data_IF_439178238061
#
_entry.id   IF_439178238061
#
_cell.length_a   1.000
_cell.length_b   1.000
_cell.length_c   1.000
_cell.angle_alpha   90.00
_cell.angle_beta   90.00
_cell.angle_gamma   90.00
#
_symmetry.space_group_name_H-M   'P 1'
#
loop_
_entity.id
_entity.type
_entity.pdbx_description
1 polymer ?
#
# COMPACT_ATOMS: atom_id res chain seq x y z
N UNK A 1 30.79 23.91 -12.63
CA UNK A 1 29.77 25.00 -11.95
C UNK A 1 28.68 24.62 -10.84
N UNK A 2 29.53 25.21 -9.61
CA UNK A 2 29.33 24.84 -8.33
C UNK A 2 27.89 25.33 -7.90
N UNK A 3 27.71 26.36 -8.42
CA UNK A 3 25.99 27.47 -7.45
C UNK A 3 25.11 26.72 -8.82
N UNK A 4 24.49 26.20 -9.39
CA UNK A 4 23.29 25.21 -10.28
C UNK A 4 22.79 24.76 -9.18
N UNK A 5 21.44 25.17 -8.55
CA UNK A 5 20.81 24.65 -7.81
C UNK A 5 19.83 23.16 -7.62
N UNK A 6 19.19 23.83 -9.27
CA UNK A 6 18.09 23.42 -9.71
C UNK A 6 18.31 23.45 -11.69
N UNK A 7 18.16 22.26 -12.29
CA UNK A 7 18.41 22.21 -13.91
C UNK A 7 17.34 21.23 -14.23
N UNK A 8 15.92 22.54 -14.65
CA UNK A 8 14.84 21.97 -15.68
C UNK A 8 15.08 21.91 -16.91
N UNK A 9 15.03 21.31 -17.77
CA UNK A 9 15.63 20.39 -18.43
C UNK A 9 14.05 20.56 -19.39
N UNK A 10 12.97 21.49 -19.09
CA UNK A 10 11.91 21.31 -19.73
C UNK A 10 11.78 21.64 -21.24
N UNK A 11 10.62 21.07 -21.78
CA UNK A 11 10.60 21.77 -23.28
C UNK A 11 12.52 21.79 -24.51
N UNK A 12 13.09 20.99 -23.57
CA UNK A 12 14.59 21.25 -24.50
C UNK A 12 14.34 19.95 -25.41
N UNK A 13 14.47 19.91 -26.52
CA UNK A 13 14.96 18.87 -27.88
C UNK A 13 16.24 18.12 -27.41
N UNK A 14 16.74 18.21 -26.10
CA UNK A 14 18.11 17.31 -26.24
C UNK A 14 17.83 15.93 -26.27
N UNK A 15 18.59 15.18 -27.07
CA UNK A 15 18.24 13.23 -27.30
C UNK A 15 19.44 12.70 -26.54
N UNK A 16 20.51 13.48 -25.93
CA UNK A 16 21.63 13.14 -24.94
C UNK A 16 22.36 14.08 -24.21
N UNK A 17 21.90 13.60 -23.15
CA UNK A 17 22.80 14.63 -21.66
C UNK A 17 24.15 14.82 -22.48
N UNK A 18 25.36 15.80 -22.01
CA UNK A 18 26.63 15.52 -22.75
C UNK A 18 27.57 15.08 -21.03
N UNK A 19 28.64 14.12 -21.29
CA UNK A 19 29.55 14.12 -20.78
C UNK A 19 29.83 14.89 -19.13
N UNK A 20 30.29 16.28 -19.94
CA UNK A 20 30.14 17.02 -19.29
C UNK A 20 29.78 17.90 -18.07
N UNK A 21 28.03 17.17 -18.12
CA UNK A 21 26.61 16.94 -17.34
C UNK A 21 27.53 16.89 -15.43
N UNK A 22 28.42 15.91 -15.61
CA UNK A 22 28.81 15.53 -14.25
C UNK A 22 29.50 16.55 -13.72
N UNK A 23 30.17 17.26 -14.36
CA UNK A 23 30.92 18.62 -13.38
C UNK A 23 30.05 19.48 -12.75
N UNK A 24 29.09 19.55 -12.78
CA UNK A 24 27.96 20.07 -12.16
C UNK A 24 27.66 19.80 -10.58
N UNK A 25 28.99 19.85 -9.81
CA UNK A 25 28.82 19.04 -8.64
C UNK A 25 28.11 20.05 -7.65
N UNK A 26 27.39 20.94 -8.07
CA UNK A 26 26.63 22.02 -7.05
C UNK A 26 25.27 21.54 -7.33
N UNK A 27 24.59 20.74 -8.30
CA UNK A 27 23.73 20.06 -8.23
C UNK A 27 22.98 19.21 -7.47
N UNK A 28 21.88 19.38 -6.42
CA UNK A 28 20.90 18.41 -5.81
C UNK A 28 19.90 18.21 -6.70
N UNK A 29 19.09 18.45 -7.60
CA UNK A 29 18.06 18.47 -8.48
C UNK A 29 18.23 18.02 -9.94
N UNK A 30 17.93 17.02 -10.77
CA UNK A 30 18.03 17.12 -11.99
C UNK A 30 16.60 16.75 -12.82
N UNK A 31 16.16 17.72 -13.31
CA UNK A 31 14.57 17.55 -13.89
C UNK A 31 14.65 17.48 -15.37
N UNK A 32 13.82 16.07 -15.77
CA UNK A 32 13.61 15.87 -17.24
C UNK A 32 12.49 15.80 -17.64
N UNK A 33 11.71 16.65 -17.77
CA UNK A 33 10.22 16.71 -18.20
C UNK A 33 9.81 17.12 -19.20
N UNK A 34 9.57 15.96 -20.78
CA UNK A 34 9.57 16.31 -21.76
C UNK A 34 8.15 15.49 -22.20
N UNK A 35 7.42 16.69 -23.26
CA UNK A 35 6.19 15.98 -24.01
C UNK A 35 6.93 15.62 -25.41
N UNK A 36 7.43 14.09 -25.40
CA UNK A 36 7.36 14.03 -26.73
C UNK A 36 8.59 14.00 -28.01
N UNK A 37 9.51 14.61 -27.14
CA UNK A 37 11.32 14.76 -28.04
C UNK A 37 11.55 14.41 -28.61
N UNK A 38 12.58 12.97 -27.24
CA UNK A 38 13.73 12.34 -28.13
C UNK A 38 13.34 11.19 -27.20
N UNK A 39 14.12 10.17 -27.63
CA UNK A 39 15.13 9.23 -26.50
C UNK A 39 15.77 10.00 -25.93
N UNK A 40 15.97 10.00 -24.72
CA UNK A 40 16.71 10.45 -23.80
C UNK A 40 18.03 9.81 -23.47
N UNK A 41 19.38 10.18 -23.77
CA UNK A 41 20.33 9.35 -23.24
C UNK A 41 20.90 10.15 -21.78
N UNK A 42 21.13 9.32 -20.89
CA UNK A 42 21.70 9.75 -19.79
C UNK A 42 23.09 9.14 -19.56
N UNK A 43 24.48 9.36 -19.08
CA UNK A 43 25.16 9.36 -18.39
C UNK A 43 25.32 8.44 -17.34
N UNK A 44 25.32 7.69 -17.31
CA UNK A 44 25.22 6.74 -15.74
C UNK A 44 26.29 7.44 -14.68
N UNK A 45 27.13 8.26 -15.14
CA UNK A 45 28.13 8.83 -13.93
C UNK A 45 27.77 9.61 -13.43
N UNK A 46 26.30 10.28 -14.25
CA UNK A 46 25.44 11.71 -13.30
C UNK A 46 25.10 10.97 -12.16
N UNK A 47 25.10 9.82 -11.75
CA UNK A 47 24.22 9.12 -10.23
C UNK A 47 25.65 9.32 -9.16
N UNK A 48 27.13 10.00 -9.26
CA UNK A 48 28.29 9.70 -8.90
C UNK A 48 28.22 11.42 -8.48
N UNK A 49 27.02 12.60 -9.03
CA UNK A 49 27.65 13.69 -8.68
C UNK A 49 27.20 14.14 -7.26
N UNK A 50 28.31 14.63 -6.62
CA UNK A 50 28.28 14.80 -4.63
C UNK A 50 27.30 14.98 -4.25
N UNK A 51 26.50 16.08 -5.17
CA UNK A 51 25.35 16.62 -4.10
C UNK A 51 23.79 16.30 -4.99
N UNK A 52 23.85 15.28 -5.78
CA UNK A 52 22.95 15.16 -6.85
C UNK A 52 22.21 14.04 -5.62
N UNK A 53 20.84 14.66 -5.57
CA UNK A 53 19.91 13.90 -4.43
C UNK A 53 18.54 13.25 -4.97
N UNK A 54 17.99 13.96 -6.13
CA UNK A 54 17.00 13.64 -6.53
C UNK A 54 17.23 13.72 -8.45
N UNK A 55 16.41 12.87 -8.60
CA UNK A 55 15.88 12.65 -10.32
C UNK A 55 14.78 12.13 -10.67
N UNK A 56 14.69 13.15 -11.34
CA UNK A 56 12.84 13.07 -11.95
C UNK A 56 12.77 13.12 -13.30
N UNK A 57 12.41 11.72 -14.16
CA UNK A 57 11.78 12.03 -15.54
C UNK A 57 10.57 11.62 -15.31
N UNK A 58 9.87 12.62 -16.51
CA UNK A 58 8.60 12.12 -16.99
C UNK A 58 7.97 12.42 -18.00
N UNK A 59 7.31 11.39 -19.16
CA UNK A 59 7.02 11.76 -20.64
C UNK A 59 7.82 11.47 -21.19
N UNK A 60 9.29 10.54 -21.12
CA UNK A 60 9.69 10.28 -21.97
C UNK A 60 9.64 9.34 -23.09
N UNK A 61 9.77 9.23 -24.51
CA UNK A 61 9.50 8.50 -25.28
C UNK A 61 10.80 7.38 -25.37
N UNK A 62 11.63 8.21 -24.67
CA UNK A 62 12.80 6.78 -23.85
C UNK A 62 14.15 7.19 -22.84
N UNK A 63 14.43 6.58 -21.92
CA UNK A 63 15.28 6.83 -21.09
C UNK A 63 16.78 5.48 -20.97
N UNK A 64 17.01 5.81 -21.66
CA UNK A 64 19.09 4.85 -21.89
C UNK A 64 20.19 5.82 -20.84
N UNK A 65 20.44 4.65 -20.20
CA UNK A 65 21.72 5.39 -19.40
C UNK A 65 22.93 4.86 -20.46
N UNK A 66 23.34 5.43 -20.35
CA UNK A 66 25.02 5.21 -21.60
C UNK A 66 25.52 4.46 -20.72
N UNK A 67 26.52 4.09 -20.48
CA UNK A 67 27.12 3.17 -19.49
C UNK A 67 29.12 3.67 -19.94
N UNK A 68 29.58 4.24 -19.05
CA UNK A 68 30.90 4.36 -19.14
C UNK A 68 31.32 3.20 -19.82
N UNK A 69 32.62 2.94 -20.88
CA UNK A 69 33.37 2.65 -21.37
C UNK A 69 34.11 2.05 -20.09
N UNK A 70 34.83 0.43 -19.92
CA UNK A 70 35.55 -0.15 -18.91
C UNK A 70 37.15 0.29 -18.90
N UNK A 71 37.25 1.64 -19.17
CA UNK A 71 38.80 2.15 -19.12
C UNK A 71 39.86 2.68 -17.58
N UNK A 72 38.28 2.85 -16.90
CA UNK A 72 38.03 3.36 -15.46
C UNK A 72 37.58 2.96 -14.21
N UNK A 73 36.78 1.33 -14.30
CA UNK A 73 36.80 0.42 -13.93
C UNK A 73 38.31 0.68 -12.79
N UNK A 74 38.98 1.17 -11.97
CA UNK A 74 40.03 0.69 -11.06
C UNK A 74 38.52 -0.20 -10.05
N UNK A 75 38.89 -1.66 -10.25
CA UNK A 75 38.73 -2.46 -9.26
C UNK A 75 39.64 -2.23 -8.31
N UNK A 76 39.37 -1.52 -7.23
CA UNK A 76 39.40 -1.49 -5.77
C UNK A 76 38.77 -1.27 -5.20
N UNK A 77 38.39 -1.38 -3.76
CA UNK A 77 37.51 -1.28 -2.69
C UNK A 77 37.22 -0.26 -2.54
N UNK A 78 36.76 0.79 -3.46
CA UNK A 78 36.15 2.25 -3.60
C UNK A 78 34.96 2.55 -4.30
N UNK A 79 33.90 1.91 -4.63
CA UNK A 79 32.87 2.16 -5.37
C UNK A 79 32.23 3.46 -4.55
N UNK A 80 31.93 4.98 -4.66
CA UNK A 80 31.84 6.01 -4.36
C UNK A 80 30.28 6.17 -4.47
N UNK A 81 29.33 5.68 -3.36
CA UNK A 81 27.87 5.13 -3.58
C UNK A 81 27.23 6.38 -3.81
N UNK A 82 26.32 5.89 -4.97
CA UNK A 82 25.36 7.48 -4.89
C UNK A 82 24.62 8.47 -3.95
N UNK A 83 24.36 9.85 -4.10
CA UNK A 83 23.97 9.85 -2.92
C UNK A 83 21.84 10.21 -3.57
N UNK A 84 22.23 9.91 -4.37
CA UNK A 84 20.32 9.78 -5.25
C UNK A 84 19.70 9.20 -3.92
N UNK A 85 18.63 9.96 -3.27
CA UNK A 85 17.44 9.60 -2.74
C UNK A 85 16.27 9.16 -3.09
N UNK A 86 16.06 10.12 -3.90
CA UNK A 86 14.61 10.07 -4.99
C UNK A 86 15.07 9.78 -6.58
N UNK A 87 14.33 8.58 -7.17
CA UNK A 87 14.40 8.92 -8.68
C UNK A 87 13.22 8.41 -8.88
N UNK A 88 12.48 9.21 -9.96
CA UNK A 88 11.42 9.28 -10.85
C UNK A 88 11.88 9.10 -12.06
N UNK A 89 10.95 8.08 -12.63
CA UNK A 89 10.95 7.97 -14.31
C UNK A 89 9.62 7.64 -15.03
N UNK A 90 8.61 8.38 -14.67
CA UNK A 90 7.45 8.03 -15.02
C UNK A 90 7.03 8.27 -16.49
N UNK A 91 6.21 7.24 -17.12
CA UNK A 91 6.23 7.29 -18.63
C UNK A 91 7.32 7.39 -19.64
N UNK A 92 8.18 6.69 -19.13
CA UNK A 92 9.78 7.24 -19.62
C UNK A 92 9.86 5.98 -20.78
N UNK A 93 8.81 5.09 -21.39
CA UNK A 93 9.22 3.97 -22.01
C UNK A 93 10.39 3.05 -21.46
N UNK A 94 10.22 2.72 -20.20
CA UNK A 94 11.63 2.47 -19.66
C UNK A 94 11.13 0.50 -20.36
N UNK A 95 12.21 -0.10 -20.66
CA UNK A 95 12.56 -1.58 -20.18
C UNK A 95 13.07 -2.43 -19.62
N UNK A 96 13.52 -3.73 -19.50
CA UNK A 96 14.24 -4.63 -18.76
C UNK A 96 15.80 -3.90 -18.75
N UNK A 97 16.24 -3.36 -19.75
CA UNK A 97 17.97 -2.88 -19.62
C UNK A 97 17.89 -1.60 -18.82
N UNK A 98 16.93 -0.91 -18.95
CA UNK A 98 17.14 0.22 -17.09
C UNK A 98 17.64 -0.42 -16.19
N UNK A 99 17.54 -1.58 -15.60
CA UNK A 99 17.95 -1.81 -14.55
C UNK A 99 19.85 -2.71 -14.98
N UNK A 100 20.27 -2.63 -16.05
CA UNK A 100 21.60 -3.04 -16.21
C UNK A 100 22.80 -2.20 -16.06
N UNK A 101 22.55 -0.85 -15.25
CA UNK A 101 23.12 -0.05 -14.77
C UNK A 101 23.61 -1.38 -13.13
N UNK A 102 24.46 -1.19 -12.30
CA UNK A 102 25.02 -0.84 -11.39
C UNK A 102 24.14 -1.03 -10.63
N UNK A 103 22.81 -1.01 -9.74
CA UNK A 103 21.83 -0.31 -9.12
C UNK A 103 21.76 -0.22 -7.76
N UNK A 104 22.86 -1.16 -7.87
CA UNK A 104 23.61 -1.80 -6.18
C UNK A 104 24.56 0.02 -5.57
N UNK A 105 24.90 0.76 -6.81
CA UNK A 105 25.45 2.15 -6.38
C UNK A 105 24.34 2.87 -6.05
N UNK A 106 22.87 3.06 -6.28
CA UNK A 106 21.97 3.87 -5.66
C UNK A 106 21.72 3.01 -4.15
N UNK A 107 22.65 2.92 -3.36
CA UNK A 107 22.67 2.74 -1.84
C UNK A 107 22.22 3.85 -1.10
N UNK A 108 21.44 4.84 -1.54
CA UNK A 108 20.81 5.63 -0.70
C UNK A 108 19.73 5.83 -1.33
N UNK A 109 19.41 4.79 -2.03
CA UNK A 109 17.95 5.39 -2.52
C UNK A 109 16.52 4.78 -1.58
N UNK A 110 15.72 5.91 -1.30
CA UNK A 110 14.73 5.51 -0.45
C UNK A 110 13.21 5.94 -1.00
N UNK A 111 13.18 6.53 -2.06
CA UNK A 111 11.90 6.40 -3.08
C UNK A 111 11.97 6.25 -4.91
N UNK A 112 11.70 5.03 -4.96
CA UNK A 112 11.59 4.69 -6.29
C UNK A 112 10.40 4.33 -7.10
N UNK A 113 9.74 5.62 -8.20
CA UNK A 113 8.94 5.81 -8.82
C UNK A 113 8.70 5.49 -10.21
N UNK A 114 8.36 4.35 -10.55
CA UNK A 114 8.69 3.80 -12.21
C UNK A 114 7.22 4.01 -12.78
N UNK A 115 6.18 4.50 -12.61
CA UNK A 115 4.66 3.78 -12.77
C UNK A 115 4.72 4.22 -14.27
N UNK A 116 3.49 3.41 -15.32
CA UNK A 116 3.51 3.58 -16.71
C UNK A 116 5.14 3.24 -17.41
N UNK A 117 5.64 2.50 -17.30
CA UNK A 117 6.60 1.92 -17.93
C UNK A 117 6.79 0.52 -18.75
N UNK A 118 7.35 -0.49 -19.53
CA UNK A 118 6.94 -1.47 -20.35
C UNK A 118 8.16 -2.56 -19.67
N UNK A 119 8.71 -2.38 -18.97
CA UNK A 119 9.90 -3.71 -18.15
C UNK A 119 8.85 -4.97 -17.50
N UNK A 120 9.66 -6.12 -17.69
CA UNK A 120 8.90 -7.06 -17.62
C UNK A 120 9.21 -7.50 -16.39
N UNK A 121 10.61 -7.37 -15.71
CA UNK A 121 11.46 -8.00 -14.47
C UNK A 121 11.61 -7.00 -13.61
N UNK A 122 11.11 -7.14 -12.32
CA UNK A 122 11.87 -6.13 -11.24
C UNK A 122 13.13 -7.28 -11.04
N UNK A 123 14.07 -6.57 -11.12
CA UNK A 123 15.85 -7.62 -10.67
C UNK A 123 15.82 -7.85 -9.70
N UNK A 124 16.83 -9.03 -9.06
CA UNK A 124 17.79 -8.97 -8.08
C UNK A 124 17.63 -7.86 -7.13
N UNK A 125 18.77 -7.58 -7.84
CA UNK A 125 19.62 -6.07 -7.39
C UNK A 125 19.11 -5.63 -6.81
N UNK A 126 17.58 -4.95 -6.89
CA UNK A 126 16.84 -4.52 -5.66
C UNK A 126 16.42 -4.86 -4.01
N UNK A 127 17.15 -5.62 -3.83
CA UNK A 127 17.68 -6.57 -2.40
C UNK A 127 18.44 -5.81 -1.97
N UNK A 128 19.43 -5.29 -2.39
CA UNK A 128 20.56 -4.77 -2.03
C UNK A 128 20.37 -3.37 -1.48
N UNK A 129 19.24 -2.74 -2.60
CA UNK A 129 18.46 -1.42 -1.63
C UNK A 129 17.81 -1.25 -0.38
N UNK A 130 18.81 -1.14 0.51
CA UNK A 130 18.59 -1.62 1.81
C UNK A 130 17.52 -0.43 2.50
N UNK A 131 17.62 0.90 2.22
CA UNK A 131 17.02 2.28 2.51
C UNK A 131 15.51 2.58 1.39
N UNK A 132 15.37 1.20 0.61
CA UNK A 132 14.14 1.49 -0.75
C UNK A 132 12.90 1.37 0.82
N UNK A 133 12.38 2.59 0.61
CA UNK A 133 11.11 2.55 1.14
C UNK A 133 9.91 2.61 0.54
N UNK A 134 10.22 3.27 -0.58
CA UNK A 134 8.78 3.47 -1.23
C UNK A 134 9.35 3.27 -2.67
N UNK A 135 8.02 1.80 -3.52
CA UNK A 135 8.42 1.55 -4.58
C UNK A 135 7.03 1.64 -5.15
N UNK A 136 7.26 2.48 -6.33
CA UNK A 136 5.99 2.49 -7.42
C UNK A 136 5.81 2.24 -8.89
N UNK A 137 5.49 0.76 -9.11
CA UNK A 137 5.10 0.28 -10.52
C UNK A 137 3.84 0.15 -11.11
N UNK A 138 2.98 1.47 -10.81
CA UNK A 138 1.82 1.42 -11.05
C UNK A 138 1.70 1.61 -12.65
N UNK A 139 0.70 0.53 -13.27
CA UNK A 139 0.36 1.12 -15.05
C UNK A 139 1.47 0.63 -15.66
N UNK A 140 2.35 -0.41 -14.79
CA UNK A 140 3.27 -1.04 -15.90
C UNK A 140 2.88 -2.62 -15.95
N UNK A 141 1.90 -2.46 -16.96
CA UNK A 141 0.89 -3.59 -17.78
C UNK A 141 1.91 -4.74 -18.09
N UNK A 142 3.08 -4.41 -18.67
CA UNK A 142 3.81 -5.45 -18.97
C UNK A 142 4.68 -6.39 -18.06
N UNK A 143 4.52 -5.86 -16.08
CA UNK A 143 5.37 -6.47 -15.24
C UNK A 143 4.67 -7.47 -15.12
N UNK A 144 5.71 -8.61 -15.40
CA UNK A 144 5.47 -10.34 -14.85
C UNK A 144 6.06 -10.37 -13.83
N UNK A 145 7.35 -10.60 -13.28
CA UNK A 145 8.16 -10.83 -12.28
C UNK A 145 8.63 -10.11 -11.62
N UNK A 146 8.59 -10.47 -10.25
CA UNK A 146 9.51 -9.85 -9.18
C UNK A 146 10.61 -10.45 -8.79
N UNK A 147 11.26 -10.25 -8.98
CA UNK A 147 12.70 -10.86 -8.33
C UNK A 147 13.46 -11.11 -7.08
N UNK A 148 12.88 -9.28 -6.59
CA UNK A 148 13.70 -8.44 -5.63
C UNK A 148 13.09 -7.92 -4.94
N UNK A 149 12.80 -8.24 -3.41
CA UNK A 149 12.00 -6.99 -2.25
C UNK A 149 13.21 -6.54 -1.69
N UNK A 150 13.57 -5.19 -1.91
CA UNK A 150 13.89 -4.56 -1.01
C UNK A 150 13.50 -4.63 0.29
N UNK A 151 14.61 -4.76 1.43
CA UNK A 151 14.29 -5.37 3.25
C UNK A 151 13.23 -4.69 3.93
N UNK A 152 13.78 -3.10 3.45
CA UNK A 152 13.07 -2.10 4.07
C UNK A 152 11.65 -1.34 3.83
N UNK A 153 11.33 -2.39 2.57
CA UNK A 153 10.25 -1.84 2.06
C UNK A 153 9.32 -1.57 2.85
N UNK A 154 8.51 -0.22 2.84
CA UNK A 154 7.33 -0.01 3.76
C UNK A 154 6.32 0.52 2.49
N UNK A 155 6.12 0.61 1.49
CA UNK A 155 5.30 1.37 0.14
C UNK A 155 5.68 0.85 -0.99
N UNK A 156 4.30 -0.08 -1.51
CA UNK A 156 4.56 -0.73 -2.80
C UNK A 156 3.45 -1.17 -3.64
N UNK A 157 3.40 -0.18 -4.86
CA UNK A 157 2.50 0.12 -5.29
C UNK A 157 2.51 -0.81 -6.94
N UNK A 158 2.02 -1.82 -7.23
CA UNK A 158 1.57 -2.38 -8.46
C UNK A 158 0.49 -2.53 -8.89
N UNK A 159 -0.21 -0.92 -9.05
CA UNK A 159 -1.71 -0.52 -9.66
C UNK A 159 -1.57 -0.89 -10.63
N UNK A 160 -2.86 -1.46 -11.29
CA UNK A 160 -2.95 -1.90 -12.83
C UNK A 160 -2.01 -2.94 -13.69
N UNK A 161 -0.85 -3.33 -12.96
CA UNK A 161 0.16 -4.35 -13.29
C UNK A 161 -0.83 -5.84 -13.61
N UNK A 162 -1.01 -6.06 -14.74
CA UNK A 162 -2.43 -6.99 -15.25
C UNK A 162 -1.75 -8.17 -15.27
N UNK A 163 -0.23 -8.32 -16.06
CA UNK A 163 0.46 -9.56 -15.98
C UNK A 163 1.27 -9.95 -15.16
N UNK A 164 1.37 -9.58 -13.84
CA UNK A 164 1.73 -9.52 -12.42
C UNK A 164 1.62 -11.39 -12.02
N UNK A 165 2.47 -12.08 -12.16
CA UNK A 165 2.57 -13.81 -12.43
C UNK A 165 2.05 -14.03 -10.60
N UNK A 166 1.89 -15.26 -10.78
CA UNK A 166 0.84 -15.28 -9.28
C UNK A 166 1.79 -15.93 -8.00
N UNK A 167 3.22 -16.43 -8.96
CA UNK A 167 4.33 -16.23 -7.59
C UNK A 167 4.66 -15.35 -7.02
N UNK A 168 4.82 -14.19 -7.99
CA UNK A 168 5.22 -12.60 -7.60
C UNK A 168 4.06 -11.93 -6.31
N UNK A 169 2.60 -12.45 -6.55
CA UNK A 169 1.44 -11.70 -5.79
C UNK A 169 2.24 -12.56 -4.34
N UNK A 170 2.04 -14.10 -4.62
CA UNK A 170 2.25 -14.71 -3.46
C UNK A 170 3.29 -14.33 -2.52
N UNK A 171 4.42 -13.72 -2.96
CA UNK A 171 6.16 -13.76 -2.00
C UNK A 171 5.72 -11.80 -1.51
N UNK A 172 4.57 -11.50 -2.41
CA UNK A 172 4.42 -9.94 -2.05
C UNK A 172 3.34 -10.05 -0.86
N UNK A 173 2.24 -10.83 -0.85
CA UNK A 173 0.78 -10.91 0.01
C UNK A 173 1.52 -12.11 1.08
N UNK A 174 2.75 -12.59 1.35
CA UNK A 174 2.94 -13.46 2.44
C UNK A 174 2.86 -12.92 3.62
N UNK A 175 2.75 -12.97 4.74
CA UNK A 175 2.20 -13.19 6.23
C UNK A 175 3.28 -12.34 6.93
N UNK A 176 4.27 -13.39 7.11
CA UNK A 176 5.72 -12.78 7.65
C UNK A 176 6.26 -11.70 7.54
N UNK A 177 6.01 -11.38 6.11
CA UNK A 177 6.29 -9.80 5.55
C UNK A 177 5.27 -8.77 6.06
N UNK A 178 4.34 -8.83 6.37
CA UNK A 178 3.14 -7.81 7.23
C UNK A 178 3.11 -7.75 8.19
N UNK A 179 3.32 -9.36 8.97
CA UNK A 179 3.60 -9.41 10.40
C UNK A 179 5.06 -8.48 10.89
N UNK A 180 6.09 -8.66 10.16
CA UNK A 180 7.41 -8.00 10.28
C UNK A 180 7.19 -6.19 9.92
N UNK A 181 6.64 -6.22 9.25
CA UNK A 181 6.60 -4.52 8.88
C UNK A 181 5.72 -4.01 8.94
N UNK A 182 6.05 -2.43 8.78
CA UNK A 182 4.61 -1.63 8.69
C UNK A 182 4.13 -0.99 7.48
N UNK A 183 3.67 -2.16 6.25
CA UNK A 183 3.62 -2.30 5.25
C UNK A 183 1.85 -1.37 4.72
N UNK A 184 2.38 -0.66 3.55
CA UNK A 184 1.17 -0.10 2.49
C UNK A 184 1.33 -1.09 0.81
N UNK A 185 1.00 -1.51 0.83
CA UNK A 185 1.20 -2.32 -0.53
C UNK A 185 -0.23 -2.07 -1.13
N UNK A 186 -0.22 -2.28 -2.70
CA UNK A 186 -1.06 -2.28 -3.44
C UNK A 186 -0.46 -3.26 -4.44
N UNK A 187 -1.41 -4.08 -5.33
CA UNK A 187 -1.53 -4.92 -6.02
C UNK A 187 -2.61 -5.57 -6.78
N UNK A 188 -2.52 -6.10 -7.56
CA UNK A 188 -4.00 -6.88 -8.65
C UNK A 188 -4.49 -7.96 -8.00
N UNK A 189 -5.51 -8.15 -7.87
CA UNK A 189 -6.31 -9.36 -7.15
C UNK A 189 -7.79 -9.23 -6.75
N UNK A 190 -8.88 -10.49 -6.41
CA UNK A 190 -10.10 -10.32 -6.49
C UNK A 190 -10.33 -10.86 -4.84
N UNK A 191 -8.59 -11.81 -4.43
CA UNK A 191 -9.46 -12.44 -3.18
C UNK A 191 -8.12 -12.24 -2.07
N UNK A 192 -9.26 -12.07 -0.87
CA UNK A 192 -8.35 -11.81 0.13
C UNK A 192 -7.08 -12.72 0.71
N UNK A 193 -6.04 -12.76 1.11
CA UNK A 193 -5.30 -13.58 1.40
C UNK A 193 -5.66 -14.85 2.42
N UNK A 194 -5.60 -16.00 2.09
CA UNK A 194 -5.79 -17.03 3.27
C UNK A 194 -6.06 -16.56 4.68
N UNK A 195 -4.56 -16.26 4.63
CA UNK A 195 -4.37 -16.07 6.85
C UNK A 195 -4.99 -14.65 7.35
N UNK A 196 -5.88 -14.00 6.16
CA UNK A 196 -7.03 -12.87 7.14
C UNK A 196 -7.77 -13.74 7.67
N UNK A 197 -7.45 -14.09 9.33
CA UNK A 197 -8.89 -15.24 9.62
C UNK A 197 -10.47 -14.71 9.81
N UNK A 198 -10.52 -13.24 10.02
CA UNK A 198 -11.47 -12.69 9.80
C UNK A 198 -11.89 -11.80 9.03
N UNK A 199 -13.14 -12.10 7.96
CA UNK A 199 -13.37 -11.73 6.57
C UNK A 199 -14.82 -10.96 6.09
N UNK A 200 -15.48 -10.29 5.45
CA UNK A 200 -16.26 -9.49 5.42
C UNK A 200 -16.64 -9.55 3.84
N UNK A 201 -17.99 -9.23 3.13
CA UNK A 201 -18.38 -8.60 2.09
C UNK A 201 -18.72 -7.60 2.16
N UNK A 202 -18.63 -6.12 1.65
CA UNK A 202 -18.69 -4.97 1.87
C UNK A 202 -17.30 -4.28 2.31
N UNK A 203 -17.30 -3.63 2.72
CA UNK A 203 -16.76 -2.02 2.59
C UNK A 203 -16.37 -2.53 4.49
N UNK A 204 -17.15 -2.67 5.48
CA UNK A 204 -16.73 -2.90 6.70
C UNK A 204 -16.13 -4.25 7.47
N UNK A 205 -15.75 -4.46 8.49
CA UNK A 205 -15.44 -5.30 9.07
C UNK A 205 -15.10 -4.75 10.79
N UNK A 206 -15.64 -5.77 12.06
CA UNK A 206 -15.37 -5.35 13.05
C UNK A 206 -14.77 -6.77 13.44
N UNK A 207 -14.70 -5.94 15.30
CA UNK A 207 -13.92 -6.94 16.47
C UNK A 207 -14.22 -6.28 17.42
N UNK A 208 -14.15 -6.72 18.33
CA UNK A 208 -14.12 -6.46 19.73
C UNK A 208 -12.75 -6.56 20.54
N UNK A 209 -12.22 -5.83 21.46
CA UNK A 209 -11.55 -5.94 22.23
C UNK A 209 -11.83 -5.57 23.85
N UNK A 210 -10.79 -5.69 24.87
CA UNK A 210 -10.54 -4.98 26.02
C UNK A 210 -9.22 -4.58 26.49
N UNK A 211 -9.32 -3.69 27.58
CA UNK A 211 -7.87 -3.28 27.80
C UNK A 211 -7.39 -2.18 27.05
N UNK A 212 -7.04 -2.45 26.09
CA UNK A 212 -6.01 -2.07 24.98
C UNK A 212 -6.26 -2.12 23.60
N UNK A 213 -6.42 -1.24 22.81
CA UNK A 213 -6.82 -1.24 21.27
C UNK A 213 -5.50 -1.97 20.61
N UNK A 214 -5.81 -3.25 19.75
CA UNK A 214 -4.47 -4.40 19.43
C UNK A 214 -3.49 -3.20 18.70
N UNK A 215 -2.02 -3.47 19.06
CA UNK A 215 -1.10 -3.10 18.58
C UNK A 215 -0.45 -3.12 17.49
N UNK A 216 -0.92 -4.29 16.55
CA UNK A 216 -0.69 -4.25 14.83
C UNK A 216 -2.20 -5.25 14.79
N UNK A 217 -2.35 -4.52 13.55
CA UNK A 217 -3.17 -5.05 13.00
C UNK A 217 -3.58 -4.66 11.44
N UNK A 218 -3.24 -5.77 10.53
CA UNK A 218 -3.51 -5.38 9.50
C UNK A 218 -4.53 -5.86 8.67
N UNK A 219 -5.30 -5.07 8.01
CA UNK A 219 -6.08 -5.30 7.01
C UNK A 219 -5.78 -5.25 5.73
N UNK A 220 -6.64 -5.59 4.64
CA UNK A 220 -6.95 -5.94 4.00
C UNK A 220 -8.43 -5.28 2.98
N UNK A 221 -8.69 -4.56 2.30
CA UNK A 221 -9.50 -4.13 1.36
C UNK A 221 -9.27 -4.80 -0.36
N UNK A 222 -10.14 -5.22 -0.93
CA UNK A 222 -10.20 -5.80 -1.76
C UNK A 222 -11.78 -5.22 -3.05
N UNK A 223 -11.57 -4.19 -3.58
CA UNK A 223 -12.40 -3.41 -4.10
C UNK A 223 -11.89 -2.42 -5.48
N UNK A 224 -12.59 -2.53 -6.72
CA UNK A 224 -12.35 -1.77 -7.34
C UNK A 224 -11.92 -0.31 -7.02
N UNK A 225 -11.23 0.52 -7.20
CA UNK A 225 -11.46 1.82 -6.98
C UNK A 225 -11.62 2.86 -8.16
N UNK A 226 -11.96 4.02 -8.21
CA UNK A 226 -12.24 5.33 -9.36
C UNK A 226 -11.78 6.33 -8.46
N UNK A 227 -10.24 7.13 -8.70
CA UNK A 227 -10.35 8.31 -8.30
C UNK A 227 -10.28 8.65 -6.91
N UNK A 228 -9.70 7.69 -6.41
CA UNK A 228 -10.01 7.86 -4.34
C UNK A 228 -9.04 7.79 -3.46
N UNK A 229 -9.17 8.22 -2.68
CA UNK A 229 -8.42 8.82 -1.67
C UNK A 229 -8.54 7.25 -0.87
N UNK A 230 -7.65 6.81 -0.32
CA UNK A 230 -7.84 5.20 0.77
C UNK A 230 -7.98 6.14 1.71
N UNK A 231 -8.97 6.13 2.18
CA UNK A 231 -9.35 6.35 3.59
C UNK A 231 -9.70 5.62 4.24
N UNK A 232 -9.45 4.63 5.04
CA UNK A 232 -9.93 3.75 6.43
C UNK A 232 -10.22 4.66 7.13
N UNK A 233 -11.49 4.17 7.84
CA UNK A 233 -12.14 4.94 8.93
C UNK A 233 -12.22 4.33 9.80
N UNK A 234 -11.90 4.37 11.37
CA UNK A 234 -11.33 3.58 12.28
C UNK A 234 -12.83 4.14 13.26
N UNK A 235 -13.66 3.71 13.45
CA UNK A 235 -15.20 3.56 14.85
C UNK A 235 -14.72 3.07 16.12
N UNK A 236 -14.42 3.36 17.19
CA UNK A 236 -14.55 2.62 18.40
C UNK A 236 -15.94 3.10 19.39
N UNK A 237 -16.55 2.29 19.46
CA UNK A 237 -18.28 2.35 20.22
C UNK A 237 -18.87 3.51 19.85
N UNK A 238 -18.51 3.78 18.76
CA UNK A 238 -19.52 4.73 17.52
C UNK A 238 -18.33 5.80 17.08
N UNK A 239 -17.71 5.91 17.84
CA UNK A 239 -16.63 7.25 18.03
C UNK A 239 -15.60 7.32 16.94
N UNK A 240 -15.59 8.19 15.75
CA UNK A 240 -14.72 7.94 14.99
C UNK A 240 -13.14 8.57 15.32
N UNK A 241 -12.04 7.77 15.13
CA UNK A 241 -10.72 7.96 15.37
C UNK A 241 -9.98 8.57 14.17
N UNK A 242 -10.16 8.22 13.09
CA UNK A 242 -9.32 8.77 12.02
C UNK A 242 -9.73 10.20 11.51
N UNK A 243 -8.14 11.12 11.08
CA UNK A 243 -8.03 11.82 9.93
C UNK A 243 -7.99 11.37 8.57
N UNK A 244 -8.29 12.34 7.58
CA UNK A 244 -7.88 12.56 6.20
C UNK A 244 -6.57 11.86 5.65
N UNK A 245 -6.47 10.63 5.73
CA UNK A 245 -5.28 10.20 5.06
C UNK A 245 -5.59 10.20 3.37
N UNK A 246 -4.05 10.25 2.86
CA UNK A 246 -4.36 10.53 1.59
C UNK A 246 -3.26 9.61 0.67
N UNK A 247 -3.50 8.66 0.04
CA UNK A 247 -2.93 8.17 -0.97
C UNK A 247 -4.05 7.70 -1.92
N UNK A 248 -3.65 8.37 -3.50
CA UNK A 248 -4.36 8.61 -4.45
C UNK A 248 -4.36 6.91 -4.92
N UNK A 249 -5.41 6.27 -5.11
CA UNK A 249 -5.32 4.90 -5.07
C UNK A 249 -6.27 4.89 -6.83
N UNK A 250 -6.21 4.38 -7.92
CA UNK A 250 -6.94 4.26 -9.41
C UNK A 250 -6.69 3.14 -9.88
N UNK A 251 -7.73 2.24 -9.71
CA UNK A 251 -7.56 0.65 -10.52
C UNK A 251 -8.91 -0.13 -10.26
N UNK A 252 -8.80 -1.01 -11.07
CA UNK A 252 -9.65 -2.22 -10.91
C UNK A 252 -9.16 -3.46 -10.35
N UNK A 253 -9.94 -3.43 -9.62
CA UNK A 253 -10.07 -5.01 -8.64
C UNK A 253 -8.53 -4.75 -7.90
N UNK A 254 -8.44 -4.21 -6.66
CA UNK A 254 -7.02 -4.67 -6.37
C UNK A 254 -7.28 -4.67 -4.58
N UNK A 255 -5.85 -5.35 -4.15
CA UNK A 255 -5.91 -5.74 -3.14
C UNK A 255 -4.51 -4.46 -2.36
N UNK A 256 -5.70 -4.20 -1.33
CA UNK A 256 -5.11 -2.75 -0.96
C UNK A 256 -4.71 -3.62 0.95
N UNK A 257 -3.68 -3.75 1.07
CA UNK A 257 -2.97 -4.53 2.26
C UNK A 257 -2.12 -3.47 2.89
N UNK A 258 -2.57 -3.23 4.07
CA UNK A 258 -1.68 -2.21 5.29
C UNK A 258 -2.11 -2.46 6.30
N UNK A 259 -1.03 -1.61 6.96
CA UNK A 259 -1.24 -1.73 8.73
C UNK A 259 -1.88 -0.69 9.15
N UNK A 260 -2.59 -0.91 10.34
CA UNK A 260 -3.71 0.02 10.59
C UNK A 260 -3.46 0.99 11.28
N UNK A 261 -1.96 0.91 11.68
CA UNK A 261 -1.14 2.28 12.47
C UNK A 261 -0.80 2.95 11.36
N UNK A 262 -0.92 2.81 9.94
CA UNK A 262 -0.22 3.74 8.72
C UNK A 262 -1.79 4.52 8.17
N UNK A 263 -2.87 4.63 9.23
CA UNK A 263 -3.59 5.52 8.99
C UNK A 263 -3.46 6.79 9.59
N UNK A 264 -3.74 8.01 9.40
CA UNK A 264 -3.81 9.24 10.46
C UNK A 264 -4.60 9.21 11.37
N UNK A 265 -4.91 9.35 12.75
CA UNK A 265 -5.60 9.24 13.52
C UNK A 265 -5.50 10.97 14.43
N UNK A 266 -6.64 11.19 15.05
CA UNK A 266 -7.15 12.54 15.85
C UNK A 266 -6.56 12.08 16.93
N UNK A 267 -6.25 11.08 18.01
CA UNK A 267 -6.09 10.65 18.93
C UNK A 267 -5.45 9.60 19.05
N UNK A 268 -4.45 9.24 19.70
CA UNK A 268 -3.38 8.28 19.60
C UNK A 268 -4.12 7.11 19.84
N UNK A 269 -5.00 6.13 19.10
CA UNK A 269 -5.90 4.68 19.70
C UNK A 269 -5.22 4.02 20.60
N UNK A 270 -3.61 4.36 20.71
CA UNK A 270 -2.88 3.79 21.38
C UNK A 270 -2.38 3.73 22.96
N UNK A 271 -3.10 4.73 23.24
CA UNK A 271 -2.56 5.67 24.35
C UNK A 271 -4.30 6.19 24.92
N UNK A 272 -5.47 5.64 24.54
CA UNK A 272 -6.71 6.34 25.18
C UNK A 272 -6.86 5.13 26.12
N UNK A 273 -7.20 5.30 26.98
CA UNK A 273 -7.51 4.16 28.47
C UNK A 273 -9.61 4.04 27.26
N UNK A 274 -10.08 2.78 27.40
CA UNK A 274 -11.50 2.56 27.02
C UNK A 274 -12.21 2.01 28.56
N UNK A 275 -13.23 2.38 29.00
CA UNK A 275 -13.41 2.42 30.04
C UNK A 275 -14.57 1.17 30.06
N UNK A 276 -14.95 0.93 28.91
CA UNK A 276 -15.99 -0.68 28.51
C UNK A 276 -15.39 -2.09 28.88
N UNK A 277 -16.24 -2.88 29.95
CA UNK A 277 -15.14 -3.78 29.61
C UNK A 277 -14.84 -5.02 28.14
N UNK A 278 -16.06 -4.73 27.15
CA UNK A 278 -15.74 -4.78 25.62
C UNK A 278 -15.87 -3.66 24.85
N UNK A 279 -15.34 -3.12 24.42
CA UNK A 279 -15.01 -2.16 23.13
C UNK A 279 -15.12 -2.60 21.46
N UNK A 280 -15.67 -1.81 21.26
CA UNK A 280 -16.40 -2.43 19.61
C UNK A 280 -15.50 -1.39 18.40
N UNK A 281 -14.47 -2.26 17.91
CA UNK A 281 -13.97 -1.67 16.52
C UNK A 281 -14.46 -1.83 15.62
N UNK A 282 -14.92 -0.80 14.19
CA UNK A 282 -15.11 -0.95 13.35
C UNK A 282 -14.58 -0.06 12.76
N UNK A 283 -13.78 -0.94 11.92
CA UNK A 283 -12.96 -0.18 10.19
C UNK A 283 -13.53 -0.30 8.82
N UNK A 284 -13.78 0.56 8.38
CA UNK A 284 -15.13 1.59 7.15
C UNK A 284 -14.23 1.92 6.15
N UNK A 285 -14.07 1.48 4.84
CA UNK A 285 -13.95 2.35 3.64
C UNK A 285 -15.17 3.15 3.32
N UNK A 286 -15.26 4.62 3.05
CA UNK A 286 -16.16 5.25 2.91
C UNK A 286 -16.52 4.64 1.69
N UNK A 287 -18.13 5.35 1.32
CA UNK A 287 -18.86 4.33 0.11
C UNK A 287 -18.41 5.83 -0.76
N UNK A 288 -17.63 5.59 -2.10
CA UNK A 288 -17.57 6.48 -2.99
C UNK A 288 -18.81 6.21 -3.80
N UNK A 289 -19.46 7.22 -4.66
CA UNK A 289 -20.73 7.27 -5.49
C UNK A 289 -21.10 6.67 -6.77
N UNK A 290 -20.39 5.06 -6.44
CA UNK A 290 -20.34 3.89 -7.63
C UNK A 290 -20.66 2.80 -6.70
N UNK A 291 -21.46 2.72 -7.85
CA UNK A 291 -22.23 0.93 -7.69
C UNK A 291 -21.23 -0.44 -7.78
N UNK A 292 -19.75 0.02 -7.50
CA UNK A 292 -19.19 -1.02 -8.09
C UNK A 292 -18.62 -1.49 -6.29
N UNK A 293 -18.92 -1.31 -5.26
CA UNK A 293 -18.20 -1.35 -4.03
C UNK A 293 -19.46 -3.04 -3.49
N UNK A 294 -20.05 -2.93 -4.33
CA UNK A 294 -20.85 -4.47 -3.71
C UNK A 294 -20.15 -5.53 -3.85
N UNK A 295 -19.53 -5.58 -4.54
CA UNK A 295 -18.04 -6.65 -5.02
C UNK A 295 -16.61 -6.92 -3.72
N UNK A 296 -16.69 -5.41 -2.81
CA UNK A 296 -15.93 -5.25 -1.72
C UNK A 296 -15.94 -6.36 -1.24
N UNK A 297 -14.63 -6.97 -0.84
CA UNK A 297 -14.13 -7.83 0.57
C UNK A 297 -13.61 -7.08 1.17
N UNK A 298 -14.05 -7.18 2.44
CA UNK A 298 -12.40 -6.84 3.59
C UNK A 298 -11.68 -7.36 4.26
N UNK A 299 -10.63 -7.65 4.98
CA UNK A 299 -10.30 -8.75 6.31
C UNK A 299 -9.19 -8.05 7.07
N UNK A 300 -9.05 -8.36 8.18
CA UNK A 300 -8.25 -8.31 9.12
C UNK A 300 -7.74 -9.26 9.84
N UNK A 301 -6.91 -9.17 10.49
CA UNK A 301 -5.72 -10.14 11.00
C UNK A 301 -4.79 -9.30 12.08
N UNK A 302 -5.13 -10.01 13.27
CA UNK A 302 -4.68 -9.43 14.57
C UNK A 302 -3.38 -10.20 14.28
N UNK A 303 -2.18 -9.41 14.89
CA UNK A 303 -0.82 -10.05 14.91
C UNK A 303 -0.81 -10.58 16.31
N UNK A 304 -0.54 -12.08 16.54
CA UNK A 304 -0.94 -12.74 17.28
C UNK A 304 0.51 -12.28 18.65
N UNK A 305 1.88 -12.44 17.84
CA UNK A 305 2.62 -12.23 18.62
C UNK A 305 3.11 -10.48 19.22
N UNK A 306 2.26 -9.72 19.29
CA UNK A 306 2.40 -8.18 19.35
C UNK A 306 0.98 -8.30 20.19
N UNK A 307 -0.02 -9.08 20.18
CA UNK A 307 -0.91 -8.70 20.70
C UNK A 307 -2.00 -10.00 22.26
N UNK A 308 -2.57 -9.60 23.10
CA UNK A 308 -2.99 -10.44 23.76
C UNK A 308 -4.22 -10.71 23.17
N UNK A 309 -4.16 -11.79 22.63
CA UNK A 309 -5.27 -12.83 21.98
C UNK A 309 -6.65 -13.38 22.87
N UNK A 310 -6.58 -12.66 24.09
CA UNK A 310 -7.75 -13.29 24.80
C UNK A 310 -8.64 -12.15 24.88
N UNK A 311 -7.86 -10.71 24.84
CA UNK A 311 -8.32 -9.43 24.88
C UNK A 311 -9.13 -9.18 23.66
N UNK A 312 -9.11 -9.53 22.63
CA UNK A 312 -9.91 -10.21 20.86
C UNK A 312 -10.72 -11.17 20.71
N UNK A 313 -12.18 -10.52 20.24
CA UNK A 313 -12.75 -11.14 19.79
C UNK A 313 -13.47 -11.04 18.24
N UNK A 314 -14.13 -11.67 17.60
CA UNK A 314 -14.82 -11.53 16.09
C UNK A 314 -16.08 -11.46 16.19
N UNK A 315 -17.15 -11.80 17.55
CA UNK A 315 -17.95 -12.00 17.75
C UNK A 315 -18.56 -11.44 19.01
N UNK A 316 -19.51 -10.80 19.02
CA UNK A 316 -20.76 -9.98 19.96
C UNK A 316 -20.55 -10.97 21.00
N UNK A 317 -19.37 -10.43 21.79
CA UNK A 317 -19.27 -10.91 23.85
C UNK A 317 -20.13 -10.80 24.61
N UNK A 318 -22.08 -9.58 24.22
CA UNK A 318 -23.21 -9.73 24.65
C UNK A 318 -24.32 -10.41 23.88
N UNK A 319 -24.09 -11.45 23.49
CA UNK A 319 -24.56 -11.95 22.35
C UNK A 319 -24.98 -13.37 23.24
N UNK A 320 -24.32 -13.75 23.73
CA UNK A 320 -24.33 -14.91 25.17
C UNK A 320 -24.93 -14.98 26.02
N UNK A 321 -25.28 -13.24 26.51
CA UNK A 321 -26.11 -13.16 27.81
C UNK A 321 -27.45 -13.17 28.03
N UNK A 322 -27.81 -13.22 26.72
CA UNK A 322 -29.17 -13.32 26.08
C UNK A 322 -29.94 -14.43 25.73
N UNK A 323 -29.37 -15.01 25.75
CA UNK A 323 -30.06 -16.25 25.79
C UNK A 323 -29.86 -17.17 27.01
N UNK A 324 -29.15 -17.00 27.56
CA UNK A 324 -29.51 -17.40 29.41
C UNK A 324 -31.20 -16.54 29.97
N UNK A 325 -30.98 -15.58 30.01
CA UNK A 325 -31.83 -14.61 30.16
C UNK A 325 -33.43 -15.41 30.14
N UNK A 326 -33.71 -15.73 28.91
CA UNK A 326 -34.43 -16.03 27.99
C UNK A 326 -35.03 -17.70 28.73
N UNK A 327 -34.30 -18.35 29.45
CA UNK A 327 -34.23 -19.08 29.41
C UNK A 327 -34.73 -19.52 30.97
N UNK A 328 -34.09 -18.41 31.88
CA UNK A 328 -34.75 -18.27 33.39
C UNK A 328 -35.83 -17.30 33.74
N UNK A 329 -36.71 -17.40 32.92
CA UNK A 329 -38.20 -16.82 32.47
C UNK A 329 -39.50 -17.44 32.71
N UNK A 330 -38.93 -18.68 32.47
CA UNK A 330 -40.62 -19.88 32.29
C UNK A 330 -40.79 -20.43 33.83
N UNK A 331 -41.12 -19.63 34.35
CA UNK A 331 -42.12 -20.42 35.84
C UNK A 331 -42.72 -19.51 36.42
N UNK A 332 -44.15 -20.45 36.12
CA UNK A 332 -45.37 -20.12 36.32
C UNK A 332 -46.18 -19.15 36.58
N UNK A 333 -47.35 -18.66 35.89
CA UNK A 333 -48.77 -18.52 36.40
C UNK A 333 -49.34 -19.13 35.54
N UNK A 334 -50.41 -19.89 36.10
CA UNK A 334 -51.63 -20.95 34.89
C UNK A 334 -53.04 -20.29 35.94
N UNK A 335 -53.75 -19.62 34.86
CA UNK A 335 -55.21 -19.09 35.62
C UNK A 335 -56.19 -19.95 34.43
N UNK A 336 -56.90 -20.35 35.35
CA UNK A 336 -58.00 -21.28 34.75
C UNK A 336 -58.99 -20.76 33.63
N UNK A 337 -59.55 -21.68 32.81
CA UNK A 337 -60.56 -21.81 31.39
C UNK A 337 -62.27 -21.35 32.18
N UNK A 338 -62.86 -20.54 31.94
CA UNK A 338 -64.22 -20.67 31.73
C UNK A 338 -65.24 -20.51 30.47
N UNK A 339 -66.01 -21.63 30.96
CA UNK A 339 -66.54 -21.84 29.55
C UNK A 339 -68.02 -21.16 29.43
N UNK A 340 -68.52 -21.19 27.69
CA UNK A 340 -69.20 -20.66 27.54
C UNK A 340 -70.66 -19.88 27.68
N UNK A 341 -70.89 -19.30 26.82
CA UNK A 341 -72.69 -18.93 26.33
C UNK A 341 -72.72 -19.41 24.82
N UNK A 342 -73.65 -19.96 23.97
CA UNK A 342 -74.31 -19.44 22.42
C UNK A 342 -75.53 -18.78 22.28
N UNK A 343 -75.07 -18.56 20.97
CA UNK A 343 -76.48 -18.37 20.17
C UNK A 343 -76.61 -16.35 19.82
N UNK A 344 -76.63 -16.59 18.44
CA UNK A 344 -76.88 -16.78 17.61
C UNK A 344 -76.55 -16.14 16.22
N UNK A 345 -76.86 -16.57 14.79
CA UNK A 345 -76.67 -15.58 13.55
C UNK A 345 -77.48 -14.75 13.23
N UNK A 346 -77.07 -14.23 12.02
CA UNK A 346 -77.82 -13.96 11.41
C UNK A 346 -77.22 -13.08 9.81
N UNK A 347 -77.66 -13.68 8.28
CA UNK A 347 -77.42 -13.61 7.44
C UNK A 347 -77.23 -11.75 7.27
N UNK A 348 -76.83 -11.43 6.39
CA UNK A 348 -77.33 -10.83 4.29
C UNK A 348 -75.59 -10.79 3.83
#
# INVERSE_FOLDING_TARGET
MENIRELNLEGCPIAELPLSFQNLTGLPSLEMFFSNSAIVKVPSSIIMMPKLADIYARGLKGLQWLKQEDGEEQMGPGVVPSKVEWLTASDCNLYDDFFSIDFTRFARLKNLWLPKNNFTILPECLKQCQFLSYLDVSDCKHLREIRGIPPNLKRFFAINCKSLASSSKRMLLNQELHEAGNTVFCLPGFSIPKWFNHQNRGTSISFWFRNKFPDKVQCVLVAPMQHHYFRPRVFINGKQYTFYDHYYLTGNHHKYLFDLRKTSFRKSLYEVPFDSEWNHAKVTFPEGKYTSINRAKIGIHIVKQANNMEDVRFTDPCSKRKSDLDISSSDSESIPVAKEHRFLDFDL
#
